data_IF_111795684337
#
_entry.id   IF_111795684337
#
_cell.length_a   1.000
_cell.length_b   1.000
_cell.length_c   1.000
_cell.angle_alpha   90.00
_cell.angle_beta   90.00
_cell.angle_gamma   90.00
#
_symmetry.space_group_name_H-M   'P 1'
#
loop_
_entity.id
_entity.type
_entity.pdbx_description
1 polymer ?
#
# COMPACT_ATOMS: atom_id res chain seq x y z
N UNK A 1 6.65 3.77 -5.64
CA UNK A 1 6.71 4.89 -4.42
C UNK A 1 5.68 5.87 -3.99
N UNK A 2 4.81 5.93 -5.24
CA UNK A 2 3.16 7.02 -4.98
C UNK A 2 2.31 6.39 -4.00
N UNK A 3 2.29 5.00 -3.70
CA UNK A 3 1.38 4.49 -2.84
C UNK A 3 1.99 4.58 -1.68
N UNK A 4 3.55 4.65 -1.35
CA UNK A 4 4.33 5.03 0.04
C UNK A 4 3.73 6.32 0.31
N UNK A 5 3.95 7.57 -0.63
CA UNK A 5 3.49 9.31 -0.16
C UNK A 5 2.29 8.84 0.19
N UNK A 6 1.22 8.07 -0.81
CA UNK A 6 -0.01 8.43 -0.12
C UNK A 6 -0.61 8.04 1.58
N UNK A 7 0.10 7.03 1.27
CA UNK A 7 -0.20 6.19 2.90
C UNK A 7 0.64 7.00 3.92
N UNK A 8 2.15 7.62 3.81
CA UNK A 8 2.43 8.69 4.80
C UNK A 8 1.69 9.61 5.30
N UNK A 9 0.65 10.47 3.98
CA UNK A 9 0.03 11.79 4.25
C UNK A 9 -0.93 10.98 4.82
N UNK A 10 -1.83 10.14 4.63
CA UNK A 10 -3.55 9.50 5.09
C UNK A 10 -2.89 9.31 6.67
N UNK A 11 -1.58 8.64 6.89
CA UNK A 11 -0.99 8.60 8.46
C UNK A 11 -1.19 9.90 9.14
N UNK A 12 -0.22 11.00 8.20
CA UNK A 12 0.16 12.62 9.04
C UNK A 12 -1.58 13.09 9.32
N UNK A 13 -2.67 12.62 8.48
CA UNK A 13 -4.23 12.97 8.68
C UNK A 13 -5.00 12.14 9.70
N UNK A 14 -4.02 11.17 10.46
CA UNK A 14 -4.97 10.25 11.58
C UNK A 14 -5.66 9.44 10.96
N UNK A 15 -5.36 8.66 9.57
CA UNK A 15 -5.69 7.78 9.14
C UNK A 15 -5.16 6.48 9.18
N UNK A 16 -5.23 5.42 9.11
CA UNK A 16 -5.06 4.25 9.08
C UNK A 16 -5.34 3.60 7.88
N UNK A 17 -4.72 3.40 6.92
CA UNK A 17 -4.54 2.56 5.92
C UNK A 17 -3.62 1.04 5.48
N UNK A 18 -4.28 0.18 4.81
CA UNK A 18 -3.12 -0.98 4.54
C UNK A 18 -3.28 -1.14 2.77
N UNK A 19 -2.32 -1.61 2.34
CA UNK A 19 -1.75 -2.46 0.84
C UNK A 19 -2.57 -3.50 0.91
N UNK A 20 -3.58 -3.61 -0.13
CA UNK A 20 -3.64 -4.78 -0.61
C UNK A 20 -3.57 -5.44 -2.49
N UNK A 21 -3.07 -6.25 -2.59
CA UNK A 21 -3.19 -7.25 -4.15
C UNK A 21 -4.41 -7.89 -4.64
N UNK A 22 -5.44 -7.90 -4.67
CA UNK A 22 -6.75 -8.59 -5.03
C UNK A 22 -6.43 -8.67 -6.83
N UNK A 23 -5.61 -7.89 -7.19
CA UNK A 23 -5.08 -8.02 -9.04
C UNK A 23 -4.52 -9.26 -8.95
N UNK A 24 -4.54 -10.17 -9.91
CA UNK A 24 -5.72 -9.22 -11.44
C UNK A 24 -6.58 -9.91 -11.13
N UNK A 25 -7.58 -10.52 -9.69
CA UNK A 25 -8.54 -11.00 -9.82
C UNK A 25 -9.83 -10.32 -10.03
N UNK A 26 -10.07 -8.99 -9.86
CA UNK A 26 -10.95 -8.06 -9.89
C UNK A 26 -10.62 -7.31 -11.10
N UNK A 27 -9.55 -7.13 -11.71
CA UNK A 27 -9.02 -6.29 -12.59
C UNK A 27 -10.27 -6.15 -13.82
N UNK A 28 -10.66 -6.78 -14.52
CA UNK A 28 -11.67 -6.79 -15.31
C UNK A 28 -13.10 -6.09 -14.98
N UNK A 29 -13.47 -6.65 -13.57
CA UNK A 29 -14.90 -6.12 -13.20
C UNK A 29 -14.79 -4.90 -12.55
N UNK A 30 -12.89 -4.60 -11.96
CA UNK A 30 -13.46 -2.83 -11.78
C UNK A 30 -13.33 -2.15 -13.15
N UNK A 31 -12.50 -2.41 -14.25
CA UNK A 31 -12.46 -1.65 -15.35
C UNK A 31 -13.66 -1.21 -15.87
N UNK A 32 -14.63 -2.43 -15.92
CA UNK A 32 -15.95 -2.33 -16.86
C UNK A 32 -16.78 -1.91 -15.84
N UNK A 33 -16.58 -2.06 -14.35
CA UNK A 33 -17.94 -1.21 -13.61
C UNK A 33 -17.44 0.56 -13.75
N UNK A 34 -16.63 1.27 -13.53
CA UNK A 34 -16.28 2.36 -13.67
C UNK A 34 -15.87 2.56 -15.03
N UNK A 35 -15.66 2.17 -15.91
CA UNK A 35 -15.36 2.69 -17.04
C UNK A 35 -14.02 2.96 -17.68
N UNK A 36 -13.12 2.43 -17.15
CA UNK A 36 -11.59 2.90 -16.93
C UNK A 36 -10.77 2.14 -17.93
N UNK A 37 -10.04 3.10 -18.76
CA UNK A 37 -9.32 2.60 -19.87
C UNK A 37 -8.78 1.13 -20.04
N UNK A 38 -8.51 0.15 -20.83
CA UNK A 38 -8.03 -0.89 -21.04
C UNK A 38 -6.41 -0.75 -20.91
N UNK A 39 -5.77 0.48 -21.23
CA UNK A 39 -4.77 0.28 -20.91
C UNK A 39 -3.92 0.82 -19.47
N UNK A 40 -4.99 1.20 -18.40
CA UNK A 40 -4.57 1.38 -17.13
C UNK A 40 -4.72 0.07 -16.30
N UNK A 41 -3.54 -0.55 -15.74
CA UNK A 41 -3.47 -1.85 -15.00
C UNK A 41 -3.44 -1.40 -13.36
N UNK A 42 -4.54 -2.17 -12.89
CA UNK A 42 -4.48 -2.16 -11.52
C UNK A 42 -3.34 -3.02 -10.70
N UNK A 43 -2.84 -1.80 -9.63
CA UNK A 43 -1.37 -2.03 -9.23
C UNK A 43 -2.10 -2.39 -7.86
N UNK A 44 -2.85 -2.04 -7.04
CA UNK A 44 -3.16 -2.50 -5.62
C UNK A 44 -3.93 -1.83 -5.28
N UNK A 45 -4.81 -1.73 -4.16
CA UNK A 45 -5.81 -1.29 -3.74
C UNK A 45 -5.40 -0.87 -1.86
N UNK A 46 -5.75 0.60 -1.88
CA UNK A 46 -5.44 1.14 -0.77
C UNK A 46 -6.58 1.67 0.41
N UNK A 47 -7.48 0.06 1.19
CA UNK A 47 -8.17 0.80 2.07
C UNK A 47 -8.17 1.58 3.18
N UNK A 48 -8.47 2.71 3.27
CA UNK A 48 -8.02 3.35 4.69
C UNK A 48 -9.78 3.52 5.24
N UNK A 49 -8.63 4.75 6.45
CA UNK A 49 -10.38 5.12 7.60
C UNK A 49 -9.68 5.25 8.77
N UNK A 50 -10.75 5.53 9.58
CA UNK A 50 -10.79 6.15 11.69
C UNK A 50 -10.00 4.48 11.84
N UNK A 51 -8.70 4.30 12.30
CA UNK A 51 -8.24 3.23 13.31
C UNK A 51 -8.97 2.72 13.87
N UNK A 52 -9.21 1.40 14.01
CA UNK A 52 -10.42 0.91 15.00
C UNK A 52 -8.97 0.34 16.46
N UNK A 53 -7.81 0.21 16.12
CA UNK A 53 -7.03 -0.66 16.65
C UNK A 53 -5.30 -0.30 16.40
N UNK A 54 -4.69 -0.54 17.39
CA UNK A 54 -3.27 -0.05 17.23
C UNK A 54 -2.56 -1.08 16.17
N UNK A 55 -1.67 -0.81 15.54
CA UNK A 55 -0.71 -1.52 14.65
C UNK A 55 -0.04 -2.85 15.55
N UNK A 56 -0.38 -3.82 15.01
CA UNK A 56 0.92 -5.28 16.05
C UNK A 56 2.45 -5.06 15.61
N UNK A 57 3.10 -5.54 16.20
CA UNK A 57 5.04 -5.37 16.32
C UNK A 57 5.35 -5.52 15.11
N UNK A 58 6.52 -4.87 14.56
CA UNK A 58 7.13 -5.02 13.63
C UNK A 58 8.09 -5.81 14.05
N UNK A 59 8.58 -6.58 13.37
CA UNK A 59 10.50 -7.41 13.56
C UNK A 59 11.11 -6.50 12.26
N UNK A 60 12.07 -6.54 12.65
CA UNK A 60 13.38 -5.94 11.91
C UNK A 60 14.63 -6.81 11.97
N UNK A 61 14.78 -7.36 10.59
CA UNK A 61 16.42 -7.59 10.59
C UNK A 61 17.75 -6.91 11.06
N UNK A 62 18.62 -7.59 11.38
CA UNK A 62 19.91 -7.15 11.73
C UNK A 62 20.41 -5.87 11.13
N UNK A 63 20.51 -5.03 11.70
CA UNK A 63 21.21 -3.86 10.64
C UNK A 63 22.56 -4.15 9.75
N UNK A 64 23.60 -5.13 10.52
CA UNK A 64 24.72 -5.52 9.46
C UNK A 64 24.74 -6.64 8.61
N UNK A 65 23.17 -6.93 8.24
CA UNK A 65 22.62 -7.73 7.08
C UNK A 65 22.11 -7.10 6.41
N UNK A 66 21.83 -5.69 6.54
CA UNK A 66 20.97 -4.89 5.54
C UNK A 66 21.88 -3.65 5.18
N UNK A 67 22.96 -3.21 5.89
CA UNK A 67 23.58 -2.03 5.41
C UNK A 67 25.15 -2.44 5.72
N UNK A 68 25.74 -1.55 4.60
CA UNK A 68 27.67 -2.20 4.64
C UNK A 68 27.95 -0.88 4.53
N UNK A 69 29.02 -0.32 4.98
CA UNK A 69 29.57 1.13 4.90
C UNK A 69 31.36 0.41 4.30
N UNK A 70 31.74 0.80 3.49
CA UNK A 70 33.10 1.31 2.74
C UNK A 70 33.62 2.55 3.09
N UNK A 71 35.12 2.60 3.20
CA UNK A 71 35.58 4.23 3.79
C UNK A 71 36.32 4.11 2.48
#
# INVERSE_FOLDING_TARGET
>A
MLQLVVWVALKQEGFGASLQHYNPLIGVEIKKEWKLLDSWQLIAQMPFGKPTAPAGEKEFKPLDERVKFFK
#
